data_IF_276685986678
#
_entry.id   IF_276685986678
#
_cell.length_a   1.000
_cell.length_b   1.000
_cell.length_c   1.000
_cell.angle_alpha   90.00
_cell.angle_beta   90.00
_cell.angle_gamma   90.00
#
_symmetry.space_group_name_H-M   'P 1'
#
loop_
_entity.id
_entity.type
_entity.pdbx_description
1 polymer ?
#
# COMPACT_ATOMS: atom_id res chain seq x y z
N UNK A 1 54.18 -1.16 16.36
CA UNK A 1 53.53 -1.35 17.40
C UNK A 1 51.83 -1.68 17.46
N UNK A 2 51.18 -2.46 17.52
CA UNK A 2 50.99 -4.36 17.98
C UNK A 2 49.59 -4.59 17.53
N UNK A 3 49.84 -4.88 16.33
CA UNK A 3 48.32 -5.93 15.75
C UNK A 3 47.52 -6.24 16.96
N UNK A 4 46.32 -6.40 17.35
CA UNK A 4 45.54 -7.72 17.75
C UNK A 4 44.87 -7.78 17.36
N UNK A 5 44.29 -8.71 16.70
CA UNK A 5 43.43 -10.11 16.47
C UNK A 5 42.40 -10.69 17.30
N UNK A 6 41.13 -10.35 18.31
CA UNK A 6 40.53 -11.19 18.99
C UNK A 6 39.02 -11.89 17.81
N UNK A 7 40.14 -12.96 17.38
CA UNK A 7 38.82 -14.14 16.75
C UNK A 7 38.85 -14.93 18.18
N UNK A 8 37.31 -14.58 18.22
CA UNK A 8 36.53 -15.09 19.55
C UNK A 8 35.44 -16.53 18.72
N UNK A 9 36.07 -17.72 17.97
CA UNK A 9 34.98 -18.47 17.41
C UNK A 9 34.79 -19.18 19.11
N UNK A 10 33.19 -19.27 19.11
CA UNK A 10 32.72 -20.12 20.08
C UNK A 10 31.88 -21.13 19.19
N UNK A 11 32.60 -22.36 19.22
CA UNK A 11 32.19 -23.62 19.01
C UNK A 11 31.41 -24.53 20.29
N UNK A 12 30.86 -25.83 19.86
CA UNK A 12 30.68 -26.42 20.72
C UNK A 12 30.00 -26.13 22.06
N UNK A 13 28.49 -26.66 22.01
CA UNK A 13 28.34 -28.13 22.50
C UNK A 13 26.77 -28.58 22.20
N UNK A 14 26.13 -29.40 21.06
CA UNK A 14 25.68 -30.74 21.23
C UNK A 14 24.50 -30.91 22.03
N UNK A 15 23.37 -30.63 20.94
CA UNK A 15 22.24 -31.93 21.88
C UNK A 15 21.79 -33.08 20.63
N UNK A 16 21.46 -33.79 20.89
CA UNK A 16 21.47 -34.68 19.59
C UNK A 16 19.71 -35.77 19.66
N UNK A 17 19.10 -35.17 18.39
CA UNK A 17 17.87 -36.12 18.44
C UNK A 17 18.25 -36.47 16.55
N UNK A 18 18.49 -37.34 16.41
CA UNK A 18 18.26 -38.13 14.41
C UNK A 18 16.65 -38.39 13.85
N UNK A 19 16.78 -39.01 12.99
CA UNK A 19 17.06 -38.25 11.76
C UNK A 19 15.88 -38.33 10.71
N UNK A 20 16.34 -37.72 9.53
CA UNK A 20 15.68 -38.23 8.32
C UNK A 20 16.51 -36.84 7.11
N UNK A 21 17.67 -37.68 6.13
CA UNK A 21 17.14 -38.20 4.95
C UNK A 21 16.58 -37.80 4.23
N UNK A 22 17.30 -36.65 3.15
CA UNK A 22 16.91 -36.79 1.58
C UNK A 22 17.88 -35.76 0.79
N UNK A 23 17.81 -35.51 0.01
CA UNK A 23 19.07 -35.37 -0.72
C UNK A 23 19.73 -33.83 -1.10
N UNK A 24 20.53 -32.55 -1.19
CA UNK A 24 20.85 -31.74 -1.77
C UNK A 24 21.16 -31.53 -2.96
N UNK A 25 20.29 -31.29 -4.05
CA UNK A 25 20.20 -31.06 -5.00
C UNK A 25 21.17 -30.04 -5.66
N UNK A 26 22.09 -30.64 -6.46
CA UNK A 26 23.21 -29.31 -6.71
C UNK A 26 22.28 -28.76 -8.25
N UNK A 27 22.45 -27.61 -7.91
CA UNK A 27 21.97 -26.30 -9.28
C UNK A 27 23.52 -25.55 -9.43
N UNK A 28 23.63 -25.83 -10.75
CA UNK A 28 24.95 -25.15 -11.56
C UNK A 28 24.37 -23.66 -11.17
N UNK A 29 25.06 -22.95 -10.66
CA UNK A 29 25.77 -21.81 -10.86
C UNK A 29 25.83 -20.80 -12.08
N UNK A 30 25.35 -20.58 -13.18
CA UNK A 30 25.68 -20.03 -14.54
C UNK A 30 26.14 -18.85 -13.66
N UNK A 31 27.57 -18.22 -13.82
CA UNK A 31 28.21 -17.15 -14.02
C UNK A 31 28.50 -16.36 -15.75
N UNK A 32 27.21 -15.70 -15.53
CA UNK A 32 27.14 -15.06 -16.79
C UNK A 32 28.43 -13.60 -16.87
N UNK A 33 29.52 -13.66 -17.29
CA UNK A 33 30.28 -12.55 -17.09
C UNK A 33 29.52 -11.32 -17.24
N UNK A 34 30.00 -10.20 -16.18
CA UNK A 34 29.67 -9.15 -16.13
C UNK A 34 30.11 -7.92 -16.81
N UNK A 35 29.07 -7.14 -18.32
CA UNK A 35 28.98 -6.54 -19.08
C UNK A 35 28.85 -5.09 -18.81
N UNK A 36 29.60 -4.82 -18.30
CA UNK A 36 29.22 -3.40 -17.41
C UNK A 36 29.03 -2.34 -18.95
N UNK A 37 28.06 -2.33 -19.40
CA UNK A 37 27.08 -1.44 -19.95
C UNK A 37 27.11 0.23 -19.05
N UNK A 38 28.03 0.90 -19.07
CA UNK A 38 27.34 2.11 -18.72
C UNK A 38 26.85 2.91 -19.47
N UNK A 39 24.82 2.40 -19.74
CA UNK A 39 24.25 3.68 -20.33
C UNK A 39 24.56 4.68 -19.75
N UNK A 40 25.84 5.33 -20.15
CA UNK A 40 25.47 6.86 -20.33
C UNK A 40 24.13 7.55 -20.47
N UNK A 41 23.64 7.45 -19.61
CA UNK A 41 22.28 8.52 -20.01
C UNK A 41 22.48 9.92 -20.03
N UNK A 42 22.94 10.62 -21.14
CA UNK A 42 22.42 12.04 -21.50
C UNK A 42 21.72 12.65 -21.42
N UNK A 43 21.15 13.23 -20.30
CA UNK A 43 19.73 13.60 -19.40
C UNK A 43 20.06 15.54 -20.88
N UNK A 44 19.41 15.37 -22.07
CA UNK A 44 19.55 16.24 -22.55
C UNK A 44 18.47 17.23 -22.04
N UNK A 45 18.83 18.33 -21.17
CA UNK A 45 17.75 19.49 -20.86
C UNK A 45 17.58 20.25 -21.89
N UNK A 46 16.49 19.76 -22.57
CA UNK A 46 16.25 20.58 -23.56
C UNK A 46 15.38 21.96 -22.33
N UNK A 47 16.44 22.73 -22.60
CA UNK A 47 16.17 24.23 -21.67
C UNK A 47 14.61 25.05 -22.97
N UNK A 48 13.69 24.46 -21.74
CA UNK A 48 12.41 25.29 -22.63
C UNK A 48 11.23 25.04 -21.55
N UNK A 49 12.69 25.27 -20.12
CA UNK A 49 11.26 25.83 -19.04
C UNK A 49 11.90 27.27 -18.36
N UNK A 50 11.60 28.05 -19.08
CA UNK A 50 12.25 29.60 -18.56
C UNK A 50 11.35 30.30 -18.34
N UNK A 51 10.23 30.63 -19.21
CA UNK A 51 9.23 31.13 -19.07
C UNK A 51 7.84 31.39 -17.95
N UNK A 52 7.69 29.49 -17.51
CA UNK A 52 6.59 29.43 -16.84
C UNK A 52 6.73 29.62 -15.48
N UNK A 53 7.63 29.63 -14.71
CA UNK A 53 8.20 30.24 -13.58
C UNK A 53 8.18 31.44 -13.36
N UNK A 54 8.39 32.41 -14.15
CA UNK A 54 8.16 33.75 -14.18
C UNK A 54 6.98 34.19 -13.87
N UNK A 55 6.28 34.00 -14.49
CA UNK A 55 4.85 33.70 -14.69
C UNK A 55 3.89 33.46 -13.29
N UNK A 56 4.44 32.30 -12.44
CA UNK A 56 3.89 31.69 -11.56
C UNK A 56 4.15 32.36 -10.16
N UNK A 57 5.66 33.38 -10.34
CA UNK A 57 6.21 33.66 -9.48
C UNK A 57 5.66 35.55 -9.46
N UNK A 58 5.34 35.90 -10.68
CA UNK A 58 4.52 37.17 -10.97
C UNK A 58 2.96 36.87 -10.18
N UNK A 59 2.13 35.92 -10.65
CA UNK A 59 0.77 35.81 -10.00
C UNK A 59 0.98 35.23 -8.45
N UNK A 60 2.08 34.99 -7.51
CA UNK A 60 2.44 34.66 -6.38
C UNK A 60 2.41 35.99 -5.64
N UNK A 61 3.39 36.80 -6.26
CA UNK A 61 3.55 38.50 -5.93
C UNK A 61 2.44 39.37 -6.16
N UNK A 62 1.34 39.30 -6.92
CA UNK A 62 0.33 40.08 -7.25
C UNK A 62 -0.69 39.69 -6.20
N UNK A 63 -0.77 37.98 -5.62
CA UNK A 63 -1.59 38.37 -4.74
C UNK A 63 -1.08 38.35 -3.97
N UNK A 64 -0.09 38.05 -3.34
CA UNK A 64 0.97 38.70 -1.92
C UNK A 64 0.47 40.48 -1.54
N UNK A 65 0.81 41.32 -2.99
CA UNK A 65 0.69 42.46 -3.15
C UNK A 65 -0.40 43.37 -2.21
N UNK A 66 -1.33 42.70 -2.80
CA UNK A 66 -3.03 42.77 -2.39
C UNK A 66 -3.38 42.84 -1.01
N UNK A 67 -3.08 44.09 -0.12
CA UNK A 67 -4.15 43.52 0.96
C UNK A 67 -5.02 42.66 1.81
N UNK A 68 -5.82 42.62 0.55
CA UNK A 68 -7.24 42.12 1.02
C UNK A 68 -6.83 40.23 0.81
N UNK A 69 -6.00 40.26 -0.01
CA UNK A 69 -5.45 39.36 -0.25
C UNK A 69 -5.04 38.42 0.39
N UNK A 70 -3.37 38.85 1.47
CA UNK A 70 -3.16 38.59 2.58
C UNK A 70 -3.61 37.79 3.29
N UNK A 71 -4.77 38.80 3.85
CA UNK A 71 -5.70 37.39 4.86
C UNK A 71 -6.05 36.20 4.19
N UNK A 72 -6.77 35.71 3.37
CA UNK A 72 -7.12 34.94 2.31
C UNK A 72 -6.16 33.80 2.30
N UNK A 73 -4.50 33.92 1.93
CA UNK A 73 -3.58 33.34 1.49
C UNK A 73 -2.98 32.54 3.36
N UNK A 74 -3.24 33.85 4.20
CA UNK A 74 -2.72 33.15 5.52
C UNK A 74 -3.99 32.08 6.13
N UNK A 75 -5.22 31.97 5.69
CA UNK A 75 -6.68 31.34 6.36
C UNK A 75 -6.37 30.19 5.24
N UNK A 76 -5.89 29.99 4.06
CA UNK A 76 -5.75 29.14 3.43
C UNK A 76 -4.86 28.39 3.77
N UNK A 77 -3.66 29.00 3.81
CA UNK A 77 -2.49 28.30 4.78
C UNK A 77 -2.66 27.58 5.83
N UNK A 78 -3.09 28.19 6.47
CA UNK A 78 -3.82 27.78 8.02
C UNK A 78 -4.89 26.28 7.84
N UNK A 79 -5.95 26.82 6.80
CA UNK A 79 -6.33 25.82 6.60
C UNK A 79 -5.52 24.11 5.89
N UNK A 80 -4.94 24.48 4.87
CA UNK A 80 -4.09 23.39 4.40
C UNK A 80 -3.17 22.85 5.82
N UNK A 81 -2.76 23.35 6.45
CA UNK A 81 -1.80 22.95 7.69
C UNK A 81 -2.98 21.93 8.65
N UNK A 82 -4.28 22.47 9.01
CA UNK A 82 -5.15 21.67 9.56
C UNK A 82 -5.61 20.83 8.63
N UNK A 83 -6.06 20.98 7.22
CA UNK A 83 -6.15 19.47 6.59
C UNK A 83 -5.20 18.75 6.22
N UNK A 84 -4.17 18.87 6.50
CA UNK A 84 -2.28 17.81 6.24
C UNK A 84 -2.71 17.55 7.35
N UNK A 85 -3.02 17.92 8.52
CA UNK A 85 -2.66 17.26 9.81
C UNK A 85 -3.87 16.42 10.53
N UNK A 86 -5.15 16.65 9.96
CA UNK A 86 -6.21 16.27 10.16
C UNK A 86 -6.11 15.12 8.69
N UNK A 87 -5.74 14.87 8.09
CA UNK A 87 -5.93 13.97 7.04
C UNK A 87 -4.88 13.00 7.59
N UNK A 88 -3.69 13.62 8.03
CA UNK A 88 -2.77 12.53 8.01
C UNK A 88 -2.75 12.25 9.72
N UNK A 89 -3.52 12.40 10.84
CA UNK A 89 -4.63 11.98 11.88
C UNK A 89 -5.62 10.81 11.43
N UNK A 90 -6.50 11.18 10.31
CA UNK A 90 -7.74 10.04 9.87
C UNK A 90 -6.99 9.54 9.29
N UNK A 91 -5.77 9.18 8.77
CA UNK A 91 -4.72 7.68 8.20
C UNK A 91 -4.29 7.53 8.90
N UNK A 92 -3.66 7.75 9.93
CA UNK A 92 -3.14 7.38 11.42
C UNK A 92 -3.91 6.86 12.43
N UNK A 93 -5.51 6.96 12.48
CA UNK A 93 -6.30 6.89 12.71
C UNK A 93 -6.51 5.61 12.35
N UNK A 94 -7.11 5.63 11.09
CA UNK A 94 -7.34 4.30 10.53
C UNK A 94 -6.56 3.22 10.25
N UNK A 95 -5.05 3.13 10.34
CA UNK A 95 -3.69 2.71 10.48
C UNK A 95 -4.07 1.64 11.80
N UNK A 96 -4.06 2.57 12.82
CA UNK A 96 -3.84 2.77 14.22
C UNK A 96 -5.29 1.88 15.08
N UNK A 97 -6.66 1.97 14.46
CA UNK A 97 -7.50 1.12 14.94
C UNK A 97 -8.34 -0.13 14.28
N UNK A 98 -7.99 -1.24 14.99
CA UNK A 98 -8.74 -2.19 15.39
C UNK A 98 -10.17 -2.22 14.81
N UNK A 99 -10.55 -1.18 14.16
CA UNK A 99 -12.00 -0.64 14.41
C UNK A 99 -12.41 -1.30 12.85
N UNK A 100 -11.87 -1.30 11.60
CA UNK A 100 -12.38 -1.88 10.65
C UNK A 100 -12.17 -3.41 10.36
N UNK A 101 -11.57 -4.06 11.31
CA UNK A 101 -11.64 -5.05 11.93
C UNK A 101 -12.86 -5.50 12.16
N UNK A 102 -13.21 -4.76 13.23
CA UNK A 102 -14.86 -4.81 14.19
C UNK A 102 -15.46 -4.47 13.57
N UNK A 103 -15.69 -3.11 12.58
CA UNK A 103 -16.68 -2.75 11.99
C UNK A 103 -16.82 -3.53 10.82
N UNK A 104 -15.87 -4.32 10.04
CA UNK A 104 -16.73 -5.62 9.24
C UNK A 104 -16.70 -6.82 9.50
N UNK A 105 -16.45 -7.04 11.12
CA UNK A 105 -17.44 -8.06 11.53
C UNK A 105 -18.71 -7.87 11.73
N UNK A 106 -18.93 -6.66 12.75
CA UNK A 106 -20.08 -6.27 13.18
C UNK A 106 -21.11 -5.97 11.79
N UNK A 107 -20.96 -5.98 10.69
CA UNK A 107 -21.64 -5.81 9.43
C UNK A 107 -21.12 -7.17 8.72
N UNK A 108 -20.29 -7.99 8.84
CA UNK A 108 -20.25 -9.28 8.60
C UNK A 108 -21.62 -9.88 9.35
N UNK A 109 -21.55 -10.18 10.53
CA UNK A 109 -22.65 -10.65 11.06
C UNK A 109 -24.00 -10.15 11.32
N UNK A 110 -24.37 -8.90 11.00
CA UNK A 110 -25.54 -8.17 10.64
C UNK A 110 -26.11 -8.32 9.48
N UNK A 111 -24.80 -8.81 8.41
CA UNK A 111 -25.36 -8.77 6.79
C UNK A 111 -25.83 -10.74 7.13
N UNK A 112 -24.73 -11.19 7.80
CA UNK A 112 -25.04 -12.69 7.80
C UNK A 112 -26.53 -12.93 8.53
N UNK A 113 -26.85 -12.37 9.47
CA UNK A 113 -28.24 -12.42 10.37
C UNK A 113 -29.84 -12.21 9.37
N UNK A 114 -29.17 -10.93 8.76
CA UNK A 114 -30.37 -10.29 7.72
C UNK A 114 -30.32 -11.24 6.32
N UNK A 115 -29.27 -12.08 6.06
CA UNK A 115 -29.18 -12.62 4.74
C UNK A 115 -30.09 -14.16 5.30
N UNK A 116 -29.62 -14.60 6.83
CA UNK A 116 -30.38 -15.91 7.06
C UNK A 116 -31.80 -15.76 7.44
N UNK A 117 -32.34 -14.73 8.14
CA UNK A 117 -33.56 -14.37 7.90
C UNK A 117 -34.75 -13.77 6.38
N UNK A 118 -33.59 -13.35 5.76
CA UNK A 118 -34.70 -13.00 4.64
C UNK A 118 -34.56 -14.13 3.30
N UNK A 119 -33.66 -14.78 3.48
CA UNK A 119 -33.18 -16.07 2.13
C UNK A 119 -33.70 -17.75 2.47
N UNK A 120 -33.17 -17.88 4.16
CA UNK A 120 -32.80 -19.36 4.32
C UNK A 120 -34.04 -19.68 5.44
N UNK A 121 -34.94 -18.69 6.01
CA UNK A 121 -35.89 -19.15 6.84
C UNK A 121 -37.19 -19.71 5.84
N UNK A 122 -37.60 -18.54 4.93
CA UNK A 122 -38.33 -19.20 4.61
C UNK A 122 -38.71 -19.89 3.08
N UNK A 123 -39.49 -20.79 2.70
CA UNK A 123 -38.95 -21.54 1.66
C UNK A 123 -39.28 -20.99 0.34
N UNK A 124 -40.29 -19.70 0.18
CA UNK A 124 -40.44 -18.83 -1.35
C UNK A 124 -39.11 -18.71 -1.63
N UNK A 125 -38.57 -17.98 -0.64
CA UNK A 125 -36.52 -17.03 -0.48
C UNK A 125 -35.65 -17.85 -0.96
N UNK A 126 -36.07 -19.36 -0.46
CA UNK A 126 -34.89 -20.17 -0.46
C UNK A 126 -35.13 -21.03 -2.38
N UNK A 127 -35.95 -20.81 -2.88
CA UNK A 127 -36.40 -21.52 -3.95
C UNK A 127 -36.08 -20.44 -5.48
N UNK A 128 -36.27 -19.27 -4.46
CA UNK A 128 -36.00 -17.90 -5.03
C UNK A 128 -34.15 -17.97 -5.56
N UNK A 129 -34.00 -17.79 -4.23
CA UNK A 129 -32.27 -17.94 -4.18
C UNK A 129 -31.40 -19.30 -4.97
N UNK A 130 -31.90 -19.93 -4.87
CA UNK A 130 -31.22 -21.19 -5.92
C UNK A 130 -31.62 -20.95 -7.78
N UNK A 131 -32.74 -20.45 -7.72
CA UNK A 131 -33.27 -19.79 -8.99
C UNK A 131 -32.18 -18.90 -9.36
N UNK A 132 -32.08 -18.00 -9.07
CA UNK A 132 -30.71 -16.85 -9.30
C UNK A 132 -29.47 -17.53 -9.06
N UNK A 133 -28.94 -18.57 -8.28
CA UNK A 133 -27.76 -18.53 -8.13
C UNK A 133 -27.38 -19.61 -10.03
N UNK A 134 -28.34 -20.18 -10.13
CA UNK A 134 -28.18 -21.26 -11.45
C UNK A 134 -28.56 -20.44 -12.32
N UNK A 135 -29.17 -19.36 -12.46
CA UNK A 135 -28.98 -18.34 -13.53
C UNK A 135 -27.67 -17.64 -13.65
N UNK A 136 -27.11 -17.21 -12.55
CA UNK A 136 -26.08 -16.79 -12.82
C UNK A 136 -24.75 -17.85 -12.84
N UNK A 137 -24.88 -19.11 -12.79
CA UNK A 137 -24.01 -20.00 -12.77
C UNK A 137 -23.92 -20.06 -14.67
N UNK A 138 -25.57 -20.20 -15.41
CA UNK A 138 -25.88 -20.51 -16.28
C UNK A 138 -24.94 -19.71 -17.37
N UNK A 139 -25.27 -18.19 -16.77
CA UNK A 139 -25.13 -17.01 -17.91
C UNK A 139 -23.11 -16.71 -17.63
N UNK A 140 -22.42 -17.41 -16.65
CA UNK A 140 -21.09 -17.56 -16.41
C UNK A 140 -20.50 -18.49 -17.19
N UNK A 141 -21.06 -19.55 -17.07
CA UNK A 141 -20.28 -21.23 -18.16
C UNK A 141 -20.99 -20.56 -19.80
N UNK A 142 -21.81 -19.70 -20.00
CA UNK A 142 -22.26 -19.53 -21.20
C UNK A 142 -23.52 -20.52 -21.58
N UNK A 143 -24.18 -20.86 -21.16
CA UNK A 143 -24.99 -22.06 -21.13
C UNK A 143 -26.46 -21.34 -20.98
#
# INVERSE_FOLDING_TARGET
>A
MASIVANFSLALLINGSKPSILPSSNFPVFSKPGRQSRALVIVKAAGESSDSSTSLVESVQNVWDKPEDRVAVIGLGLTAVIAVWASSNFISAIDKLPVIPSFLEFVGILYSSWFVYRYLLFKPDREELFGNINKYISNILGQ
#
